data_IF_899099290321
#
_entry.id   IF_899099290321
#
_cell.length_a   1.000
_cell.length_b   1.000
_cell.length_c   1.000
_cell.angle_alpha   90.00
_cell.angle_beta   90.00
_cell.angle_gamma   90.00
#
_symmetry.space_group_name_H-M   'P 1'
#
loop_
_entity.id
_entity.type
_entity.pdbx_description
1 polymer ?
#
# COMPACT_ATOMS: atom_id res chain seq x y z
N UNK A 1 -20.61 -20.73 12.06
CA UNK A 1 -19.70 -21.52 11.94
C UNK A 1 -18.54 -21.07 10.38
N UNK A 2 -17.52 -20.92 10.70
CA UNK A 2 -16.91 -20.64 9.90
C UNK A 2 -15.75 -21.03 9.23
N UNK A 3 -15.82 -21.76 8.32
CA UNK A 3 -14.69 -22.60 7.71
C UNK A 3 -13.45 -22.62 7.93
N UNK A 4 -12.67 -23.43 8.36
CA UNK A 4 -11.71 -23.36 8.50
C UNK A 4 -11.29 -23.86 7.80
N UNK A 5 -10.59 -22.35 6.51
CA UNK A 5 -9.20 -22.79 5.31
C UNK A 5 -8.64 -23.66 5.43
N UNK A 6 -7.63 -24.55 5.10
CA UNK A 6 -6.10 -24.93 5.45
C UNK A 6 -5.62 -24.20 5.88
N UNK A 7 -4.89 -23.52 6.94
CA UNK A 7 -3.35 -23.00 6.62
C UNK A 7 -2.56 -22.77 5.71
N UNK A 8 -2.12 -24.16 4.98
CA UNK A 8 -1.38 -24.08 3.71
C UNK A 8 -2.55 -23.91 2.43
N UNK A 9 -2.96 -23.55 1.81
CA UNK A 9 -3.85 -24.08 0.81
C UNK A 9 -3.00 -23.43 -0.61
N UNK A 10 -2.11 -24.56 -1.25
CA UNK A 10 -1.46 -24.21 -2.61
C UNK A 10 -2.86 -23.61 -3.71
N UNK A 11 -2.66 -22.78 -4.08
CA UNK A 11 -3.40 -21.81 -5.10
C UNK A 11 -3.22 -22.91 -6.27
N UNK A 12 -4.49 -23.54 -7.02
CA UNK A 12 -4.14 -24.19 -7.82
C UNK A 12 -3.66 -23.40 -9.11
N UNK A 13 -3.00 -23.52 -10.03
CA UNK A 13 -2.21 -23.16 -11.07
C UNK A 13 -1.85 -21.86 -11.21
N UNK A 14 -1.13 -21.20 -9.70
CA UNK A 14 -0.55 -19.97 -9.25
C UNK A 14 1.01 -20.48 -9.56
N UNK A 15 1.95 -20.12 -10.08
CA UNK A 15 3.04 -20.37 -9.66
C UNK A 15 3.99 -19.34 -9.97
N UNK A 16 4.89 -18.82 -9.15
CA UNK A 16 6.09 -18.07 -9.37
C UNK A 16 6.81 -17.70 -10.66
N UNK A 17 7.09 -17.30 -11.50
CA UNK A 17 8.11 -17.30 -12.58
C UNK A 17 9.24 -17.91 -13.10
N UNK A 18 10.04 -18.21 -11.60
CA UNK A 18 10.99 -18.70 -11.37
C UNK A 18 10.11 -20.29 -10.44
N UNK A 19 9.41 -20.75 -10.76
CA UNK A 19 9.15 -21.81 -10.43
C UNK A 19 8.50 -22.14 -8.66
N UNK A 20 9.18 -21.05 -8.38
CA UNK A 20 8.82 -21.05 -6.43
C UNK A 20 7.28 -21.02 -6.47
N UNK A 21 6.98 -21.67 -5.47
CA UNK A 21 5.81 -22.17 -4.65
C UNK A 21 5.09 -21.05 -4.63
N UNK A 22 3.95 -20.31 -4.62
CA UNK A 22 3.27 -19.51 -4.07
C UNK A 22 2.19 -19.92 -3.15
N UNK A 23 2.01 -19.49 -1.85
CA UNK A 23 1.26 -20.20 -0.56
C UNK A 23 1.05 -19.07 -0.10
N UNK A 24 -0.72 -19.15 0.13
CA UNK A 24 -1.28 -18.69 0.74
C UNK A 24 -1.75 -18.85 2.42
N UNK A 25 -0.95 -18.04 3.30
CA UNK A 25 -0.91 -18.43 4.34
C UNK A 25 -2.09 -17.58 5.29
N UNK A 26 -3.11 -18.28 5.86
CA UNK A 26 -4.21 -17.55 6.59
C UNK A 26 -4.23 -17.94 8.47
N UNK A 27 -3.82 -17.18 8.83
CA UNK A 27 -3.86 -16.67 10.73
C UNK A 27 -5.10 -16.56 10.87
N UNK A 28 -5.83 -17.22 11.23
CA UNK A 28 -7.44 -17.21 11.90
C UNK A 28 -6.66 -16.87 13.15
N UNK A 29 -7.17 -15.65 14.25
CA UNK A 29 -7.45 -15.24 15.58
C UNK A 29 -5.44 -14.75 15.20
N UNK A 30 -5.02 -14.26 15.01
CA UNK A 30 -3.90 -13.97 14.91
C UNK A 30 -3.67 -12.34 15.97
N UNK A 31 -2.08 -12.18 16.25
CA UNK A 31 -1.72 -11.27 16.83
C UNK A 31 -0.23 -10.87 16.02
N UNK A 32 -0.10 -9.89 15.65
CA UNK A 32 1.15 -8.86 14.98
C UNK A 32 1.92 -7.99 16.20
N UNK A 33 3.31 -8.60 16.55
CA UNK A 33 3.72 -7.77 17.57
C UNK A 33 4.87 -7.10 16.02
N UNK A 34 4.68 -5.59 16.44
CA UNK A 34 5.59 -4.34 15.91
C UNK A 34 6.36 -3.76 16.83
N UNK A 35 7.34 -4.01 16.67
CA UNK A 35 8.26 -2.89 17.15
C UNK A 35 8.58 -1.55 17.11
N UNK A 36 7.65 -0.56 18.41
CA UNK A 36 7.46 0.94 17.74
C UNK A 36 8.27 2.05 17.44
N UNK A 37 9.68 1.51 17.28
CA UNK A 37 10.78 2.23 17.33
C UNK A 37 11.37 2.09 15.74
N UNK A 38 11.28 0.89 15.01
CA UNK A 38 11.42 1.09 13.70
C UNK A 38 10.29 0.88 12.72
N UNK A 39 9.61 0.19 13.44
CA UNK A 39 8.29 -0.44 12.61
C UNK A 39 8.15 -1.72 11.93
N UNK A 40 9.03 -2.32 12.74
CA UNK A 40 9.41 -3.78 11.81
C UNK A 40 8.50 -4.71 12.54
N UNK A 41 7.97 -6.05 11.89
CA UNK A 41 7.47 -6.80 12.54
C UNK A 41 8.32 -7.94 13.22
N UNK A 42 7.92 -8.14 14.76
CA UNK A 42 9.04 -8.77 15.27
C UNK A 42 8.79 -10.32 15.36
N UNK A 43 7.01 -10.55 15.21
CA UNK A 43 6.76 -11.67 15.51
C UNK A 43 5.17 -11.67 15.00
N UNK A 44 4.80 -12.48 14.16
CA UNK A 44 3.00 -12.85 14.00
C UNK A 44 2.78 -14.45 14.70
N UNK A 45 1.56 -14.33 15.46
CA UNK A 45 1.39 -16.24 16.08
C UNK A 45 -0.27 -15.70 15.63
N UNK A 46 -0.59 -16.92 16.25
CA UNK A 46 -2.02 -17.12 16.26
C UNK A 46 -2.13 -16.88 17.79
N UNK A 47 -3.70 -16.56 18.38
CA UNK A 47 -3.95 -16.06 19.69
C UNK A 47 -3.61 -17.49 20.70
N UNK A 48 -4.18 -18.82 20.11
CA UNK A 48 -3.77 -20.14 20.86
C UNK A 48 -2.22 -20.47 21.15
N UNK A 49 -1.84 -19.94 20.57
CA UNK A 49 0.10 -20.75 20.15
C UNK A 49 1.04 -19.19 21.41
N UNK A 50 0.27 -18.49 21.82
CA UNK A 50 0.80 -17.42 23.04
C UNK A 50 1.29 -17.72 23.74
N UNK A 51 2.57 -17.00 24.60
CA UNK A 51 3.02 -17.48 25.77
C UNK A 51 2.14 -16.44 26.91
N UNK A 52 2.97 -16.74 28.25
CA UNK A 52 2.65 -16.03 29.36
C UNK A 52 3.02 -14.84 29.08
N UNK A 53 4.41 -14.65 28.47
CA UNK A 53 5.20 -13.47 27.77
C UNK A 53 4.38 -12.49 27.23
N UNK A 54 3.80 -13.37 26.22
CA UNK A 54 3.24 -12.44 24.81
C UNK A 54 1.57 -11.93 25.87
N UNK A 55 0.58 -12.59 26.68
CA UNK A 55 -0.08 -12.20 27.11
C UNK A 55 0.14 -11.38 28.25
N UNK A 56 0.83 -11.08 29.21
CA UNK A 56 1.44 -9.81 29.37
C UNK A 56 1.61 -8.39 28.56
N UNK A 57 2.30 -8.66 27.18
CA UNK A 57 2.90 -7.78 26.44
C UNK A 57 1.32 -7.27 25.96
N UNK A 58 0.72 -8.19 25.68
CA UNK A 58 -0.59 -7.44 24.85
C UNK A 58 -1.42 -6.92 26.25
N UNK A 59 -1.46 -7.49 27.17
CA UNK A 59 -2.11 -6.67 28.76
C UNK A 59 -1.40 -5.30 28.71
N UNK A 60 0.03 -5.20 29.08
CA UNK A 60 0.42 -3.49 29.24
C UNK A 60 0.19 -3.23 27.72
N UNK A 61 0.34 -3.48 26.38
CA UNK A 61 -0.58 -2.61 25.32
C UNK A 61 -1.63 -1.93 25.56
N UNK A 62 -2.66 -3.01 25.72
CA UNK A 62 -3.95 -2.52 26.30
C UNK A 62 -4.22 -1.59 27.10
N UNK A 63 -3.50 -1.75 28.27
CA UNK A 63 -3.75 -0.49 29.30
C UNK A 63 -3.04 0.90 28.62
N UNK A 64 -1.92 0.64 27.85
CA UNK A 64 -1.35 2.20 26.93
C UNK A 64 -2.00 2.24 26.00
N UNK A 65 -3.11 1.96 25.43
CA UNK A 65 -3.58 2.44 24.03
C UNK A 65 -3.10 1.64 23.05
N UNK A 66 -1.98 0.95 22.93
CA UNK A 66 -0.97 0.53 21.97
C UNK A 66 -1.52 -1.14 21.53
N UNK A 67 -2.35 -1.17 21.96
CA UNK A 67 -3.15 -2.75 21.33
C UNK A 67 -4.16 -1.99 20.44
N UNK A 68 -4.03 -2.47 18.96
CA UNK A 68 -5.15 -2.15 18.12
C UNK A 68 -6.35 -3.60 17.72
N UNK A 69 -7.27 -3.87 18.67
CA UNK A 69 -7.95 -5.07 18.07
C UNK A 69 -8.74 -4.44 16.64
N UNK A 70 -8.70 -5.71 15.76
CA UNK A 70 -8.85 -5.22 14.05
C UNK A 70 -9.83 -6.16 14.16
N UNK A 71 -10.45 -7.24 15.11
CA UNK A 71 -11.35 -8.20 14.54
C UNK A 71 -12.59 -7.68 14.27
N UNK A 72 -13.42 -8.57 13.71
CA UNK A 72 -15.01 -7.94 13.87
C UNK A 72 -15.26 -8.61 12.37
N UNK A 73 -16.43 -8.88 12.14
CA UNK A 73 -17.11 -9.95 10.69
C UNK A 73 -16.47 -8.90 9.62
N UNK A 74 -16.09 -10.26 8.86
CA UNK A 74 -15.64 -9.67 7.63
C UNK A 74 -13.90 -8.96 7.39
N UNK A 75 -13.54 -8.86 8.72
CA UNK A 75 -12.60 -8.05 8.79
C UNK A 75 -11.03 -8.76 8.85
N UNK A 76 -10.29 -8.74 7.87
CA UNK A 76 -8.93 -9.41 8.15
C UNK A 76 -7.54 -8.38 7.53
N UNK A 77 -6.58 -8.18 8.00
CA UNK A 77 -5.01 -7.91 8.01
C UNK A 77 -4.57 -8.38 6.63
N UNK A 78 -4.01 -7.92 5.61
CA UNK A 78 -3.44 -8.01 4.78
C UNK A 78 -1.82 -7.42 4.28
N UNK A 79 -0.79 -7.41 4.00
CA UNK A 79 -0.05 -6.45 3.90
C UNK A 79 -0.32 -5.62 2.66
N UNK A 80 0.28 -4.45 2.88
CA UNK A 80 -0.06 -3.11 1.99
C UNK A 80 0.34 -3.96 0.50
N UNK A 81 -0.28 -3.01 -0.63
CA UNK A 81 -0.59 -3.18 -2.07
C UNK A 81 1.04 -2.28 -2.38
N UNK A 82 1.87 -3.15 -3.68
CA UNK A 82 2.90 -2.47 -3.90
C UNK A 82 2.36 -2.39 -5.67
N UNK A 83 2.42 -1.45 -5.48
CA UNK A 83 2.33 -0.32 -6.60
C UNK A 83 3.52 -0.35 -7.98
N UNK A 84 3.69 -1.60 -8.67
CA UNK A 84 4.95 -1.43 -9.28
C UNK A 84 5.36 -0.16 -10.60
N UNK A 85 4.39 0.46 -10.81
CA UNK A 85 4.07 1.19 -11.91
C UNK A 85 3.25 2.23 -11.82
N UNK A 86 3.53 3.37 -11.57
CA UNK A 86 2.34 4.39 -11.59
C UNK A 86 2.49 5.73 -12.20
N UNK A 87 1.88 6.49 -13.28
CA UNK A 87 2.53 8.18 -13.31
C UNK A 87 1.57 9.12 -12.79
N UNK A 88 2.13 9.51 -11.83
CA UNK A 88 1.56 10.70 -10.79
C UNK A 88 0.70 11.64 -11.50
N UNK A 89 1.64 12.19 -12.34
CA UNK A 89 1.06 13.80 -13.14
C UNK A 89 -0.07 13.48 -13.92
N UNK A 90 -0.26 11.99 -14.38
CA UNK A 90 -1.51 11.37 -15.39
C UNK A 90 -2.25 11.41 -14.23
N UNK A 91 -2.70 11.63 -12.91
CA UNK A 91 -3.82 11.30 -12.01
C UNK A 91 -5.19 12.01 -12.03
N UNK A 92 -4.55 13.38 -12.67
CA UNK A 92 -6.14 14.49 -12.93
C UNK A 92 -7.23 13.88 -13.78
N UNK A 93 -6.67 13.75 -14.76
CA UNK A 93 -7.35 13.01 -16.17
C UNK A 93 -7.62 11.74 -16.27
N UNK A 94 -7.37 10.61 -15.54
CA UNK A 94 -7.14 9.18 -15.57
C UNK A 94 -8.72 9.16 -16.20
N UNK A 95 -8.81 7.91 -17.09
CA UNK A 95 -10.13 7.56 -17.70
C UNK A 95 -10.39 8.44 -18.97
N UNK A 96 -10.05 9.26 -19.30
CA UNK A 96 -10.26 10.23 -20.77
C UNK A 96 -9.01 9.62 -22.11
N UNK A 97 -9.79 10.23 -23.26
CA UNK A 97 -9.19 9.80 -24.12
C UNK A 97 -8.89 8.05 -24.35
N UNK A 98 -10.34 7.45 -23.75
CA UNK A 98 -9.63 5.58 -24.24
C UNK A 98 -9.86 5.41 -25.31
N UNK A 99 -10.64 6.03 -26.39
CA UNK A 99 -11.08 5.80 -27.66
C UNK A 99 -9.68 6.22 -28.78
N UNK A 100 -8.42 6.86 -28.17
CA UNK A 100 -7.58 7.90 -29.10
C UNK A 100 -6.51 6.35 -29.08
N UNK A 101 -5.66 6.17 -29.98
CA UNK A 101 -4.23 5.69 -30.03
C UNK A 101 -3.34 6.30 -28.94
N UNK A 102 -2.12 5.45 -28.68
CA UNK A 102 -1.47 5.43 -27.57
C UNK A 102 -0.53 6.92 -27.82
N UNK A 103 -0.07 6.82 -28.91
CA UNK A 103 0.55 8.18 -29.25
C UNK A 103 -0.51 9.68 -29.08
N UNK A 104 -1.53 9.67 -29.97
CA UNK A 104 -2.30 10.64 -30.18
C UNK A 104 -2.61 10.82 -29.04
N UNK A 105 -2.95 9.94 -27.50
CA UNK A 105 -3.45 10.41 -26.46
C UNK A 105 -2.06 10.95 -25.78
N UNK A 106 -0.92 10.59 -25.91
CA UNK A 106 0.12 11.09 -25.06
C UNK A 106 -0.05 12.60 -25.81
N UNK A 107 0.36 13.01 -27.24
CA UNK A 107 -0.40 14.37 -27.46
C UNK A 107 -1.37 15.00 -27.20
N UNK A 108 -2.38 14.66 -27.13
CA UNK A 108 -3.45 15.71 -26.52
C UNK A 108 -3.74 15.89 -25.09
N UNK A 109 -3.42 14.46 -24.26
CA UNK A 109 -3.59 14.80 -22.98
C UNK A 109 -2.71 14.88 -22.40
N UNK A 110 -1.28 13.84 -22.26
CA UNK A 110 -0.24 13.69 -21.58
C UNK A 110 0.85 14.52 -21.05
N UNK A 111 1.56 15.25 -22.76
CA UNK A 111 2.32 16.00 -22.43
C UNK A 111 2.00 17.41 -21.59
N UNK A 112 0.61 18.19 -22.63
CA UNK A 112 -0.09 19.05 -22.16
C UNK A 112 -0.16 19.30 -20.43
N UNK A 113 -1.01 18.27 -20.20
CA UNK A 113 -0.83 17.99 -18.20
C UNK A 113 0.30 18.23 -17.62
N UNK A 114 1.71 16.84 -18.06
CA UNK A 114 2.95 17.35 -17.93
C UNK A 114 3.65 18.43 -17.68
N UNK A 115 3.70 19.33 -18.94
CA UNK A 115 4.41 20.41 -18.98
C UNK A 115 3.49 21.56 -17.76
N UNK A 116 1.88 21.41 -17.33
CA UNK A 116 1.47 21.59 -16.28
C UNK A 116 2.85 22.00 -15.07
N UNK A 117 2.95 20.97 -14.68
CA UNK A 117 3.93 20.75 -13.58
C UNK A 117 5.10 21.33 -13.30
N UNK A 118 5.38 22.72 -14.40
CA UNK A 118 6.87 23.26 -14.43
C UNK A 118 6.28 24.13 -13.43
N UNK A 119 4.90 24.30 -13.02
CA UNK A 119 4.39 25.34 -12.02
C UNK A 119 4.04 24.40 -10.66
N UNK A 120 5.21 24.53 -9.56
CA UNK A 120 4.68 23.48 -8.61
C UNK A 120 3.38 23.76 -7.24
N UNK A 121 2.90 24.77 -7.60
CA UNK A 121 1.70 24.41 -6.72
C UNK A 121 0.18 23.54 -7.68
N UNK A 122 0.69 23.49 -8.94
CA UNK A 122 -0.23 22.45 -9.92
C UNK A 122 0.47 21.35 -9.37
N UNK A 123 1.60 20.91 -9.22
CA UNK A 123 2.47 19.55 -8.58
C UNK A 123 1.87 19.13 -7.34
N UNK A 124 2.14 19.75 -6.59
CA UNK A 124 1.61 20.22 -5.06
C UNK A 124 0.00 18.91 -5.04
N UNK A 125 -1.07 19.97 -5.55
CA UNK A 125 -2.19 19.85 -5.82
C UNK A 125 -2.59 18.44 -6.54
N UNK A 126 -2.01 18.03 -7.16
CA UNK A 126 -2.04 16.71 -7.66
C UNK A 126 -1.80 15.57 -7.25
N UNK A 127 -0.08 15.87 -6.55
CA UNK A 127 0.31 14.99 -5.75
C UNK A 127 -0.54 14.76 -4.45
N UNK A 128 -0.39 15.89 -3.60
CA UNK A 128 -1.40 15.53 -2.69
C UNK A 128 -2.96 14.49 -3.16
N UNK A 129 -3.26 14.55 -4.16
CA UNK A 129 -4.29 13.89 -4.30
C UNK A 129 -4.58 12.79 -4.56
N UNK A 130 -3.16 11.92 -5.56
CA UNK A 130 -2.86 10.47 -5.80
C UNK A 130 -2.25 9.81 -4.55
N UNK A 131 -1.30 10.26 -3.87
CA UNK A 131 -0.82 10.01 -3.16
C UNK A 131 -1.63 9.51 -1.93
N UNK A 132 -3.01 10.49 -1.65
CA UNK A 132 -3.69 10.45 -0.90
C UNK A 132 -4.59 9.15 -1.11
N UNK A 133 -5.15 9.19 -2.71
CA UNK A 133 -5.90 8.18 -3.12
C UNK A 133 -5.18 6.91 -3.21
N UNK A 134 -4.16 6.57 -3.45
CA UNK A 134 -3.55 4.83 -3.30
C UNK A 134 -2.97 4.47 -1.94
N UNK A 135 -2.78 5.96 -0.73
CA UNK A 135 -3.27 4.89 0.20
C UNK A 135 -4.30 4.32 0.91
N UNK A 136 -5.43 5.58 0.55
CA UNK A 136 -6.88 5.19 0.92
C UNK A 136 -7.31 3.69 0.40
N UNK A 137 -6.64 3.26 -0.86
CA UNK A 137 -6.88 1.92 -1.36
C UNK A 137 -5.76 0.66 -1.42
N UNK A 138 -4.96 1.20 0.02
CA UNK A 138 -4.10 0.35 0.52
C UNK A 138 -2.59 -0.06 -0.71
N UNK A 139 -2.37 0.97 -1.28
CA UNK A 139 -0.99 0.89 -1.48
C UNK A 139 0.11 1.73 -0.80
N UNK A 140 0.51 0.96 -0.40
CA UNK A 140 1.80 1.33 0.71
C UNK A 140 2.93 1.36 0.21
N UNK A 141 3.80 1.06 -0.83
CA UNK A 141 4.62 1.37 -1.78
C UNK A 141 3.96 1.29 -3.24
N UNK A 142 5.10 2.87 -3.87
CA UNK A 142 4.79 3.08 -5.20
C UNK A 142 5.59 3.44 -5.96
N UNK A 143 6.41 2.96 -7.26
CA UNK A 143 7.25 3.84 -8.46
C UNK A 143 5.93 4.38 -8.80
N UNK A 144 6.50 5.41 -8.33
CA UNK A 144 6.38 6.99 -9.28
C UNK A 144 7.16 7.61 -10.16
N UNK A 145 6.43 7.49 -11.17
CA UNK A 145 7.46 8.88 -12.20
C UNK A 145 6.23 9.86 -12.13
N UNK A 146 7.31 10.93 -12.17
CA UNK A 146 7.17 12.31 -12.02
C UNK A 146 7.13 13.02 -13.51
N UNK A 147 7.53 14.24 -13.57
CA UNK A 147 7.74 14.78 -14.84
C UNK A 147 9.31 14.82 -15.03
N UNK A 148 9.62 15.89 -15.91
CA UNK A 148 11.20 16.18 -16.22
C UNK A 148 11.53 17.37 -15.12
N UNK A 149 10.51 18.31 -15.02
CA UNK A 149 10.72 19.41 -14.19
C UNK A 149 11.23 19.01 -12.30
N UNK A 150 12.41 19.68 -12.63
CA UNK A 150 12.55 18.94 -11.03
C UNK A 150 11.96 19.08 -9.67
N UNK A 151 11.62 20.50 -9.55
CA UNK A 151 10.78 21.25 -8.33
C UNK A 151 9.62 20.43 -8.58
N UNK A 152 8.73 19.51 -9.67
CA UNK A 152 7.48 18.98 -9.35
C UNK A 152 8.54 17.36 -8.33
N UNK A 153 9.48 17.14 -8.99
CA UNK A 153 9.86 15.63 -7.88
C UNK A 153 10.09 15.84 -6.67
N UNK A 154 11.00 17.69 -6.60
CA UNK A 154 11.40 17.72 -5.16
C UNK A 154 9.57 18.25 -4.21
N UNK A 155 8.73 18.01 -4.78
CA UNK A 155 7.18 18.13 -3.93
C UNK A 155 7.06 17.01 -4.14
N UNK A 156 6.98 16.05 -5.17
CA UNK A 156 6.54 14.40 -4.61
C UNK A 156 7.38 14.33 -3.54
N UNK A 157 8.47 14.52 -3.17
CA UNK A 157 9.70 13.90 -2.22
C UNK A 157 9.30 14.18 -1.17
N UNK A 158 8.57 15.56 -0.78
CA UNK A 158 8.03 16.54 0.75
C UNK A 158 6.30 15.59 0.74
N UNK A 159 5.76 15.14 -0.24
CA UNK A 159 4.56 14.62 0.59
C UNK A 159 4.53 13.37 0.47
N UNK A 160 5.25 12.36 0.14
CA UNK A 160 6.30 11.30 0.50
C UNK A 160 6.13 11.21 1.67
N UNK A 161 6.96 11.37 2.22
CA UNK A 161 7.65 12.06 3.64
C UNK A 161 6.67 12.48 4.86
N UNK A 162 5.69 13.62 4.52
CA UNK A 162 4.68 13.91 5.01
C UNK A 162 3.81 13.01 5.29
N UNK A 163 3.20 11.87 4.37
CA UNK A 163 1.97 10.75 4.40
C UNK A 163 3.13 9.89 4.28
N UNK A 164 4.53 9.78 4.57
CA UNK A 164 5.15 8.33 5.06
C UNK A 164 4.51 6.98 3.94
N UNK A 165 4.21 7.70 2.88
CA UNK A 165 4.14 6.47 1.76
C UNK A 165 5.56 6.03 1.16
N UNK A 166 5.69 4.68 1.16
CA UNK A 166 7.25 3.88 0.64
C UNK A 166 7.19 4.23 -1.13
#
# INVERSE_FOLDING_TARGET
>A
KTAAFPIESRIPGLSAKDGKEVRLEIIGDGVVFVDGSTGSIESVKKYEDMTEQDEKMINEASVDGRFLDTRGPGKFLIPGFVDTHVHAPQFSYQGTGLDLPLLSWLDTYTFPAEESFRDPEIARKNYESVVSRTLKEGTTCAMYFGTIHLSASEVMLEILGEKKQR
#
